data_IF_976970625241
#
_entry.id   IF_976970625241
#
_cell.length_a   1.000
_cell.length_b   1.000
_cell.length_c   1.000
_cell.angle_alpha   90.00
_cell.angle_beta   90.00
_cell.angle_gamma   90.00
#
_symmetry.space_group_name_H-M   'P 1'
#
loop_
_entity.id
_entity.type
_entity.pdbx_description
1 polymer ?
#
# COMPACT_ATOMS: atom_id res chain seq x y z
N UNK A 1 -2.88 -9.75 9.23
CA UNK A 1 -2.49 -9.00 10.80
C UNK A 1 -0.87 -8.49 10.53
N UNK A 2 -0.59 -7.47 10.93
CA UNK A 2 1.02 -7.19 10.75
C UNK A 2 1.80 -7.25 11.65
N UNK A 3 2.77 -8.35 11.34
CA UNK A 3 3.87 -8.68 12.15
C UNK A 3 5.34 -7.48 12.51
N UNK A 4 5.93 -7.12 13.91
CA UNK A 4 7.03 -6.50 13.97
C UNK A 4 8.05 -6.95 13.22
N UNK A 5 8.69 -6.31 12.35
CA UNK A 5 9.83 -6.94 11.45
C UNK A 5 11.30 -7.09 12.44
N UNK A 6 10.91 -6.86 13.44
CA UNK A 6 12.67 -6.91 14.58
C UNK A 6 12.15 -8.14 15.91
N UNK A 7 11.11 -8.58 16.05
CA UNK A 7 10.79 -9.28 16.79
C UNK A 7 9.56 -10.29 16.31
N UNK A 8 8.88 -10.40 15.17
CA UNK A 8 7.63 -10.94 14.61
C UNK A 8 6.81 -11.17 15.36
N UNK A 9 6.19 -10.83 16.69
CA UNK A 9 5.05 -10.62 17.38
C UNK A 9 4.29 -9.94 16.94
N UNK A 10 3.00 -10.05 16.96
CA UNK A 10 1.99 -9.20 16.13
C UNK A 10 0.97 -7.98 16.62
N UNK A 11 1.55 -7.98 17.73
CA UNK A 11 1.16 -7.08 18.99
C UNK A 11 2.34 -5.51 18.83
N UNK A 12 1.46 -4.92 18.31
CA UNK A 12 1.49 -3.34 18.11
C UNK A 12 0.48 -2.14 17.63
N UNK A 13 0.86 -1.11 18.15
CA UNK A 13 0.23 -0.27 17.97
C UNK A 13 -0.01 0.73 17.13
N UNK A 14 -0.89 1.67 16.51
CA UNK A 14 -0.77 2.87 15.73
C UNK A 14 -0.35 4.11 16.63
N UNK A 15 0.91 4.44 16.05
CA UNK A 15 1.29 5.59 16.72
C UNK A 15 0.84 6.93 15.74
N UNK A 16 0.83 7.05 14.48
CA UNK A 16 0.25 8.08 13.72
C UNK A 16 -0.22 7.27 12.78
N UNK A 17 -1.22 8.18 11.45
CA UNK A 17 -1.62 7.82 10.54
C UNK A 17 -1.66 9.05 9.44
N UNK A 18 -0.98 8.82 8.13
CA UNK A 18 -0.65 9.74 7.00
C UNK A 18 -1.61 9.60 6.18
N UNK A 19 -2.36 10.00 5.82
CA UNK A 19 -3.17 9.89 4.45
C UNK A 19 -2.40 10.54 3.12
N UNK A 20 -1.65 9.98 2.22
CA UNK A 20 -0.52 10.42 1.40
C UNK A 20 -0.84 9.42 -0.36
N UNK A 21 -1.85 10.18 -0.82
CA UNK A 21 -2.04 9.88 -2.97
C UNK A 21 -2.98 8.87 -2.45
N UNK A 22 -3.71 8.89 -1.82
CA UNK A 22 -5.27 7.41 -2.18
C UNK A 22 -4.56 6.39 -0.96
N UNK A 23 -3.34 6.17 -0.26
CA UNK A 23 -2.72 5.43 0.86
C UNK A 23 -2.25 6.10 2.15
N UNK A 24 -2.74 5.13 2.89
CA UNK A 24 -2.32 5.23 4.38
C UNK A 24 -1.32 5.18 4.73
N UNK A 25 -0.53 5.70 5.11
CA UNK A 25 1.06 5.32 5.89
C UNK A 25 0.91 5.58 7.29
N UNK A 26 0.82 4.46 7.85
CA UNK A 26 0.80 4.14 9.52
C UNK A 26 2.04 3.71 10.25
N UNK A 27 2.71 4.86 11.02
CA UNK A 27 3.80 4.34 11.82
C UNK A 27 2.96 3.85 13.12
N UNK A 28 3.76 2.28 13.16
CA UNK A 28 3.41 1.80 14.43
C UNK A 28 4.39 1.12 14.91
N UNK A 29 4.00 1.19 16.49
CA UNK A 29 5.29 0.49 17.44
C UNK A 29 5.27 -0.78 17.96
N UNK A 30 6.07 -1.58 17.89
CA UNK A 30 5.80 -2.91 18.41
C UNK A 30 5.55 -2.95 20.30
N UNK A 31 4.58 -3.21 21.25
CA UNK A 31 4.37 -3.34 22.19
C UNK A 31 5.12 -4.11 23.20
N UNK A 32 5.77 -5.30 22.03
CA UNK A 32 7.06 -6.27 22.78
C UNK A 32 8.17 -5.67 22.88
N UNK A 33 8.92 -5.25 21.97
CA UNK A 33 10.04 -4.98 21.85
C UNK A 33 10.07 -3.44 21.19
N UNK A 34 8.99 -2.54 21.89
CA UNK A 34 9.42 -0.79 21.45
C UNK A 34 9.77 -0.50 19.91
N UNK A 35 9.76 -1.42 19.34
CA UNK A 35 10.38 -1.45 17.75
C UNK A 35 9.56 -0.65 16.77
N UNK A 36 9.97 0.58 16.51
CA UNK A 36 8.90 1.69 15.50
C UNK A 36 9.13 1.21 14.08
N UNK A 37 7.85 1.02 13.52
CA UNK A 37 7.91 0.19 11.93
C UNK A 37 6.60 0.91 10.87
N UNK A 38 7.10 1.27 9.87
CA UNK A 38 6.01 1.83 9.04
C UNK A 38 5.50 0.85 7.96
N UNK A 39 4.09 1.11 7.91
CA UNK A 39 2.88 -0.16 7.36
C UNK A 39 2.00 1.18 5.87
N UNK A 40 2.23 0.98 4.52
CA UNK A 40 1.75 1.20 3.95
C UNK A 40 0.12 0.55 3.87
N UNK A 41 -0.81 0.85 3.67
CA UNK A 41 -2.39 0.66 3.55
C UNK A 41 -3.18 1.01 2.76
N UNK A 42 -3.01 0.77 1.33
CA UNK A 42 -4.06 1.33 0.54
C UNK A 42 -5.33 1.07 0.66
N UNK A 43 -6.30 2.19 0.68
CA UNK A 43 -7.59 2.11 0.50
C UNK A 43 -8.59 1.81 -0.84
N UNK A 44 -9.45 0.65 -0.61
CA UNK A 44 -10.43 0.28 -1.26
C UNK A 44 -10.02 0.83 -2.77
N UNK A 45 -10.52 2.58 -2.31
CA UNK A 45 -10.76 2.85 -3.72
C UNK A 45 -9.83 3.50 -4.35
N UNK A 46 -8.33 3.78 -3.46
CA UNK A 46 -7.14 3.68 -4.22
C UNK A 46 -6.67 2.59 -4.34
N UNK A 47 -6.99 1.11 -4.17
CA UNK A 47 -6.63 -0.05 -5.12
C UNK A 47 -7.31 0.39 -6.67
N UNK A 48 -8.40 0.10 -6.71
CA UNK A 48 -9.34 0.28 -7.94
C UNK A 48 -9.11 1.43 -9.09
N UNK A 49 -8.26 2.59 -8.22
CA UNK A 49 -7.76 3.24 -9.15
C UNK A 49 -6.37 2.62 -9.90
N UNK A 50 -5.83 2.41 -8.58
CA UNK A 50 -4.76 2.37 -9.68
C UNK A 50 -4.58 1.15 -10.10
N UNK A 51 -5.68 0.17 -10.12
CA UNK A 51 -6.00 -0.97 -11.57
C UNK A 51 -6.28 -0.38 -12.61
N UNK A 52 -7.18 0.59 -12.07
CA UNK A 52 -8.00 0.97 -14.00
C UNK A 52 -6.51 1.58 -14.67
N UNK A 53 -6.06 2.52 -13.66
CA UNK A 53 -4.76 3.40 -14.61
C UNK A 53 -3.68 2.33 -15.10
N UNK A 54 -3.01 0.97 -14.63
CA UNK A 54 -2.79 0.35 -15.41
C UNK A 54 -3.77 -0.64 -16.42
N UNK A 55 -4.77 -0.51 -16.31
CA UNK A 55 -5.10 -1.52 -17.12
C UNK A 55 -5.04 -0.53 -18.93
N UNK A 56 -5.49 0.96 -18.73
CA UNK A 56 -5.57 1.79 -19.71
C UNK A 56 -3.79 1.91 -20.30
N UNK A 57 -3.26 2.15 -19.52
CA UNK A 57 -1.65 2.33 -19.71
C UNK A 57 -1.16 0.99 -20.34
N UNK A 58 -2.11 -0.49 -20.22
CA UNK A 58 -1.39 -1.52 -21.25
C UNK A 58 -2.88 -1.93 -22.12
N UNK A 59 -3.77 -1.17 -22.27
CA UNK A 59 -4.32 -0.83 -23.25
C UNK A 59 -4.00 0.01 -24.64
N UNK A 60 -3.40 1.39 -23.70
CA UNK A 60 -2.85 2.47 -24.71
C UNK A 60 -1.29 1.69 -25.36
N UNK A 61 -0.84 0.75 -24.76
CA UNK A 61 0.96 0.36 -24.68
C UNK A 61 0.72 -1.03 -26.19
N UNK A 62 -0.92 -1.34 -26.19
CA UNK A 62 -1.31 -2.62 -26.74
C UNK A 62 -1.54 -2.34 -28.62
N UNK A 63 -2.14 -1.16 -28.04
CA UNK A 63 -2.85 0.07 -29.32
C UNK A 63 -1.83 0.62 -29.50
N UNK A 64 -0.65 0.44 -29.65
CA UNK A 64 0.57 1.18 -29.84
C UNK A 64 1.44 0.10 -30.78
N UNK A 65 1.25 -1.14 -29.87
CA UNK A 65 2.47 -2.03 -30.70
C UNK A 65 1.41 -2.94 -31.91
N UNK A 66 0.69 -3.31 -31.38
CA UNK A 66 0.25 -4.26 -32.58
C UNK A 66 -1.30 -4.08 -33.52
N UNK A 67 -1.35 -2.12 -33.20
CA UNK A 67 -2.04 -1.48 -33.95
C UNK A 67 -3.33 -1.87 -33.59
N UNK A 68 -4.72 -0.58 -33.41
CA UNK A 68 -5.97 -0.60 -33.43
C UNK A 68 -6.23 -0.27 -34.87
N UNK A 69 -7.46 -1.76 -35.00
CA UNK A 69 -7.97 -1.60 -35.85
C UNK A 69 -9.38 -1.30 -36.40
#
# INVERSE_FOLDING_TARGET
>A
MISCPKCGHRDSKVTASYERNGFYERRRECNVCGGGFITREFSTKSITQILTDNQEQALATAKKLFGGR
#
